data_IF_529744582170
#
_entry.id   IF_529744582170
#
_cell.length_a   1.000
_cell.length_b   1.000
_cell.length_c   1.000
_cell.angle_alpha   90.00
_cell.angle_beta   90.00
_cell.angle_gamma   90.00
#
_symmetry.space_group_name_H-M   'P 1'
#
loop_
_entity.id
_entity.type
_entity.pdbx_description
1 polymer ?
#
# COMPACT_ATOMS: atom_id res chain seq x y z
N UNK A 1 67.63 -16.29 3.43
CA UNK A 1 67.69 -15.11 5.31
C UNK A 1 67.04 -13.93 4.41
N UNK A 2 66.57 -13.80 3.33
CA UNK A 2 65.37 -12.71 3.13
C UNK A 2 64.35 -13.16 3.38
N UNK A 3 63.91 -14.31 3.53
CA UNK A 3 62.46 -14.31 3.40
C UNK A 3 62.16 -14.04 4.91
N UNK A 4 62.86 -14.25 6.02
CA UNK A 4 62.83 -13.91 7.77
C UNK A 4 62.53 -12.49 7.60
N UNK A 5 63.30 -11.85 6.75
CA UNK A 5 63.20 -10.30 7.25
C UNK A 5 61.85 -9.60 6.41
N UNK A 6 61.32 -9.94 5.24
CA UNK A 6 59.74 -10.11 5.07
C UNK A 6 58.64 -10.46 5.94
N UNK A 7 58.63 -11.60 6.30
CA UNK A 7 58.00 -11.92 7.45
C UNK A 7 58.23 -10.75 8.53
N UNK A 8 59.21 -10.17 8.91
CA UNK A 8 58.84 -9.44 10.58
C UNK A 8 58.59 -8.06 9.80
N UNK A 9 58.92 -8.13 8.58
CA UNK A 9 58.23 -6.35 7.72
C UNK A 9 56.72 -6.72 7.58
N UNK A 10 56.63 -8.02 7.64
CA UNK A 10 54.85 -8.44 7.30
C UNK A 10 54.18 -8.02 8.58
N UNK A 11 54.62 -8.85 9.61
CA UNK A 11 53.85 -8.79 10.50
C UNK A 11 53.87 -7.41 11.15
N UNK A 12 55.27 -6.57 11.48
CA UNK A 12 55.30 -5.07 12.13
C UNK A 12 54.31 -4.38 11.16
N UNK A 13 53.95 -4.52 9.89
CA UNK A 13 52.93 -3.77 9.33
C UNK A 13 51.52 -4.27 9.24
N UNK A 14 51.60 -5.57 9.95
CA UNK A 14 50.19 -5.95 10.53
C UNK A 14 49.64 -5.39 11.60
N UNK A 15 50.63 -5.74 12.70
CA UNK A 15 50.67 -5.02 13.80
C UNK A 15 50.07 -3.58 13.89
N UNK A 16 50.68 -2.77 12.70
CA UNK A 16 50.18 -1.50 12.54
C UNK A 16 49.07 -0.87 12.11
N UNK A 17 48.50 -2.26 11.32
CA UNK A 17 47.08 -1.80 10.61
C UNK A 17 46.19 -2.29 11.91
N UNK A 18 46.70 -3.04 12.72
CA UNK A 18 45.43 -3.27 13.76
C UNK A 18 45.82 -2.16 14.69
N UNK A 19 46.69 -1.67 14.96
CA UNK A 19 46.90 -0.36 15.91
C UNK A 19 45.84 0.20 15.66
N UNK A 20 46.20 0.84 14.23
CA UNK A 20 45.13 1.71 13.18
C UNK A 20 43.55 1.50 13.98
N UNK A 21 43.15 0.14 13.21
CA UNK A 21 41.95 -0.01 13.19
C UNK A 21 41.55 -0.33 14.99
N UNK A 22 42.29 -0.27 15.65
CA UNK A 22 41.67 -0.18 17.38
C UNK A 22 41.80 0.93 18.00
N UNK A 23 42.06 1.83 17.49
CA UNK A 23 42.54 3.48 17.60
C UNK A 23 41.28 3.89 17.08
N UNK A 24 40.61 3.71 16.00
CA UNK A 24 39.55 3.97 15.14
C UNK A 24 38.38 3.79 15.83
N UNK A 25 38.57 2.55 15.91
CA UNK A 25 37.30 1.54 16.78
C UNK A 25 36.90 2.37 18.53
N UNK A 26 38.01 2.70 19.24
CA UNK A 26 38.07 3.31 20.33
C UNK A 26 37.77 5.24 20.27
N UNK A 27 37.98 5.58 19.28
CA UNK A 27 37.47 6.93 18.85
C UNK A 27 36.10 6.80 18.52
N UNK A 28 35.99 5.88 17.66
CA UNK A 28 34.20 6.34 17.37
C UNK A 28 33.21 5.77 18.92
N UNK A 29 33.76 5.26 19.44
CA UNK A 29 33.10 4.71 21.35
C UNK A 29 33.64 6.04 21.97
N UNK A 30 34.40 6.58 21.87
CA UNK A 30 34.74 7.87 22.67
C UNK A 30 33.32 9.16 22.25
N UNK A 31 33.46 9.14 21.10
CA UNK A 31 32.09 10.52 20.44
C UNK A 31 31.37 9.29 20.53
N UNK A 32 30.53 10.51 21.41
CA UNK A 32 29.07 10.59 21.72
C UNK A 32 28.35 10.57 20.43
N UNK A 33 27.50 9.19 19.92
CA UNK A 33 26.45 9.88 19.24
C UNK A 33 26.09 10.92 19.14
N UNK A 34 26.05 12.11 18.39
CA UNK A 34 24.85 12.78 18.18
C UNK A 34 23.52 12.42 18.87
N UNK A 35 22.91 12.94 19.73
CA UNK A 35 21.39 12.62 19.84
C UNK A 35 20.72 13.26 18.55
N UNK A 36 20.00 12.74 17.88
CA UNK A 36 19.43 13.72 16.82
C UNK A 36 18.50 14.55 17.39
N UNK A 37 19.25 15.42 16.70
CA UNK A 37 18.65 16.84 17.20
C UNK A 37 17.33 16.86 17.50
N UNK A 38 16.79 16.53 18.29
CA UNK A 38 15.54 16.98 19.11
C UNK A 38 15.71 18.91 18.79
N UNK A 39 14.72 19.20 17.71
CA UNK A 39 14.55 20.39 17.75
C UNK A 39 14.26 21.28 18.80
N UNK A 40 15.28 21.50 19.32
CA UNK A 40 15.39 22.63 20.16
C UNK A 40 14.32 23.78 20.66
N UNK A 41 13.26 23.50 21.06
CA UNK A 41 12.02 24.46 21.03
C UNK A 41 12.92 25.62 21.86
N UNK A 42 13.43 26.56 21.12
CA UNK A 42 13.94 28.02 21.21
C UNK A 42 13.53 28.49 20.51
N UNK A 43 12.40 29.17 20.44
CA UNK A 43 11.57 30.30 19.97
C UNK A 43 10.96 29.88 18.84
N UNK A 44 9.84 29.42 19.61
CA UNK A 44 8.19 29.70 19.27
C UNK A 44 8.38 31.30 20.16
N UNK A 45 8.31 32.17 18.99
CA UNK A 45 7.62 33.28 19.09
C UNK A 45 6.06 33.35 19.78
N UNK A 46 6.10 33.16 20.52
CA UNK A 46 4.43 33.00 21.33
C UNK A 46 3.33 32.83 19.88
N UNK A 47 2.48 31.81 19.60
CA UNK A 47 1.78 31.80 17.97
C UNK A 47 0.54 32.44 18.50
N UNK A 48 0.58 33.43 17.87
CA UNK A 48 -0.42 34.00 17.64
C UNK A 48 -1.82 32.92 17.89
N UNK A 49 -2.66 33.69 19.01
CA UNK A 49 -3.96 32.92 19.25
C UNK A 49 -4.53 31.96 18.70
N UNK A 50 -3.88 30.32 18.67
CA UNK A 50 -4.74 29.54 17.98
C UNK A 50 -6.01 29.52 18.48
N UNK A 51 -7.23 29.26 17.56
CA UNK A 51 -8.56 29.29 17.81
C UNK A 51 -8.79 27.90 18.57
N UNK A 52 -9.13 28.69 20.14
CA UNK A 52 -9.25 27.25 21.23
C UNK A 52 -10.20 26.41 20.05
N UNK A 53 -9.80 25.01 19.98
CA UNK A 53 -10.29 24.12 19.97
C UNK A 53 -11.72 23.25 20.80
N UNK A 54 -12.97 23.18 20.47
CA UNK A 54 -13.68 23.01 21.08
C UNK A 54 -13.52 21.70 21.89
N UNK A 55 -13.14 22.17 23.42
CA UNK A 55 -12.82 20.94 24.51
C UNK A 55 -13.43 19.76 23.92
N UNK A 56 -13.63 18.67 23.37
CA UNK A 56 -14.00 17.54 23.37
C UNK A 56 -14.26 16.55 24.71
N UNK A 57 -15.53 16.85 25.61
CA UNK A 57 -15.35 15.97 26.47
C UNK A 57 -14.64 14.75 26.01
N UNK A 58 -13.70 14.38 26.66
CA UNK A 58 -13.29 12.71 27.44
C UNK A 58 -14.23 11.45 27.15
N UNK A 59 -15.02 10.97 26.37
CA UNK A 59 -15.76 9.79 26.50
C UNK A 59 -15.36 8.90 27.85
N UNK A 60 -15.84 8.91 29.41
CA UNK A 60 -15.30 7.92 29.86
C UNK A 60 -15.84 6.56 29.15
N UNK A 61 -15.15 6.09 28.65
CA UNK A 61 -15.44 4.75 27.86
C UNK A 61 -14.70 4.09 29.09
N UNK A 62 -15.49 3.15 29.67
CA UNK A 62 -15.29 1.75 30.57
C UNK A 62 -14.37 0.94 29.86
N UNK A 63 -13.46 0.37 30.01
CA UNK A 63 -12.50 -0.76 29.41
C UNK A 63 -13.04 -1.73 29.24
N UNK A 64 -14.53 -2.34 29.35
CA UNK A 64 -15.07 -3.30 29.18
C UNK A 64 -15.41 -3.61 27.55
N UNK A 65 -15.67 -1.85 27.13
CA UNK A 65 -16.58 -2.15 25.85
C UNK A 65 -15.36 -2.03 24.61
N UNK A 66 -14.45 -2.48 25.07
CA UNK A 66 -12.88 -2.62 24.24
C UNK A 66 -12.62 -4.24 24.25
N UNK A 67 -13.63 -5.14 25.31
CA UNK A 67 -13.16 -6.28 25.09
C UNK A 67 -13.85 -7.15 23.86
N UNK A 68 -14.30 -6.58 22.96
CA UNK A 68 -15.08 -7.13 21.84
C UNK A 68 -14.28 -6.80 21.26
N UNK A 69 -13.20 -5.90 20.82
CA UNK A 69 -12.48 -5.66 19.76
C UNK A 69 -11.39 -6.65 19.95
N UNK A 70 -11.08 -6.84 21.21
CA UNK A 70 -9.70 -8.02 21.82
C UNK A 70 -10.28 -9.28 21.48
N UNK A 71 -11.62 -10.03 21.28
CA UNK A 71 -11.71 -11.16 21.30
C UNK A 71 -12.04 -11.62 19.78
N UNK A 72 -12.38 -10.62 19.31
CA UNK A 72 -12.40 -10.83 17.63
C UNK A 72 -11.23 -9.84 16.52
N UNK A 73 -10.07 -10.06 16.34
CA UNK A 73 -9.28 -9.40 16.06
C UNK A 73 -9.19 -9.09 14.53
N UNK A 74 -9.20 -8.44 13.80
CA UNK A 74 -9.27 -8.33 12.52
C UNK A 74 -8.72 -8.53 11.43
N UNK A 75 -7.23 -8.72 11.83
CA UNK A 75 -5.85 -9.29 11.68
C UNK A 75 -5.59 -10.12 12.41
N UNK A 76 -5.74 -11.67 11.60
CA UNK A 76 -4.95 -12.65 11.98
C UNK A 76 -3.24 -12.44 11.56
N UNK A 77 -2.28 -12.76 12.72
CA UNK A 77 -1.05 -13.11 12.20
C UNK A 77 -0.71 -14.37 11.05
N UNK A 78 -1.50 -15.45 10.62
CA UNK A 78 -2.08 -16.48 9.99
C UNK A 78 -2.51 -16.34 8.49
N UNK A 79 -3.35 -15.24 8.32
CA UNK A 79 -3.76 -14.66 6.95
C UNK A 79 -2.62 -14.78 5.92
N UNK A 80 -2.31 -15.59 5.53
CA UNK A 80 -1.59 -15.57 4.40
C UNK A 80 -2.54 -15.32 3.14
N UNK A 81 -2.11 -14.74 2.31
CA UNK A 81 -2.59 -14.42 0.75
C UNK A 81 -2.59 -15.58 -0.04
N UNK A 82 -3.55 -16.55 -0.34
CA UNK A 82 -3.53 -17.65 -1.06
C UNK A 82 -2.94 -17.25 -2.63
N UNK A 83 -1.38 -18.00 -2.78
CA UNK A 83 -1.01 -18.27 -4.15
C UNK A 83 -1.62 -18.58 -5.01
N UNK A 84 -2.47 -18.13 -5.78
CA UNK A 84 -3.31 -18.83 -6.73
C UNK A 84 -1.79 -19.21 -7.99
N UNK A 85 -1.10 -20.14 -7.64
CA UNK A 85 -0.67 -20.65 -8.47
C UNK A 85 -1.37 -21.51 -9.94
N UNK A 86 -1.41 -20.34 -10.93
CA UNK A 86 -1.91 -20.36 -12.35
C UNK A 86 -0.13 -20.36 -12.81
N UNK A 87 0.19 -21.87 -12.93
CA UNK A 87 0.81 -22.32 -14.32
C UNK A 87 0.42 -22.25 -15.72
N UNK A 88 0.20 -20.89 -15.96
CA UNK A 88 -0.06 -21.06 -17.78
C UNK A 88 0.84 -20.59 -18.55
N UNK A 89 1.22 -22.15 -19.37
CA UNK A 89 2.26 -21.81 -20.29
C UNK A 89 1.82 -21.07 -21.34
N UNK A 90 2.73 -20.49 -21.52
CA UNK A 90 2.60 -19.24 -22.34
C UNK A 90 3.03 -20.04 -23.97
N UNK A 91 1.51 -20.49 -24.82
CA UNK A 91 1.03 -20.71 -26.11
C UNK A 91 1.26 -19.07 -26.82
N UNK A 92 2.61 -18.94 -27.39
CA UNK A 92 2.38 -18.08 -28.49
C UNK A 92 1.09 -17.87 -29.43
N UNK A 93 0.31 -17.59 -28.87
CA UNK A 93 -1.25 -16.94 -29.97
C UNK A 93 -0.75 -15.87 -31.25
N UNK A 94 -0.63 -15.78 -32.36
CA UNK A 94 -0.93 -14.67 -33.50
C UNK A 94 -1.74 -13.36 -33.36
N UNK A 95 -1.40 -12.52 -33.47
CA UNK A 95 -2.37 -11.17 -33.68
C UNK A 95 -2.91 -10.83 -31.98
N UNK A 96 -2.37 -10.98 -31.09
CA UNK A 96 -3.26 -10.43 -30.18
C UNK A 96 -3.14 -8.32 -29.74
N UNK A 97 -4.18 -8.09 -29.46
CA UNK A 97 -4.33 -6.47 -29.06
C UNK A 97 -3.72 -5.99 -28.05
N UNK A 98 -2.97 -5.57 -27.94
CA UNK A 98 -2.33 -5.02 -25.96
C UNK A 98 -4.00 -4.77 -25.42
N UNK A 99 -4.85 -4.45 -24.97
CA UNK A 99 -5.77 -4.40 -24.34
C UNK A 99 -6.06 -6.01 -23.83
N UNK A 100 -5.58 -7.26 -24.57
CA UNK A 100 -6.06 -8.49 -24.53
C UNK A 100 -5.42 -9.26 -23.26
N UNK A 101 -4.02 -8.86 -23.46
CA UNK A 101 -2.57 -9.37 -22.61
C UNK A 101 -2.47 -8.44 -21.70
N UNK A 102 -2.69 -7.01 -21.11
CA UNK A 102 -2.37 -6.31 -20.93
C UNK A 102 -3.79 -5.10 -20.46
N UNK A 103 -3.37 -4.40 -18.93
CA UNK A 103 -3.92 -3.69 -18.42
C UNK A 103 -3.52 -2.18 -18.13
N UNK A 104 -3.73 -1.48 -18.29
CA UNK A 104 -2.94 0.25 -18.27
C UNK A 104 -3.65 0.24 -16.73
N UNK A 105 -2.54 0.37 -15.70
CA UNK A 105 -3.02 0.51 -14.50
C UNK A 105 -2.60 1.61 -13.59
N UNK A 106 -1.85 2.58 -14.37
CA UNK A 106 -0.96 3.70 -13.99
C UNK A 106 -0.48 4.91 -15.27
N UNK A 107 -0.52 6.09 -14.32
CA UNK A 107 -0.13 6.77 -15.71
C UNK A 107 0.35 7.79 -14.69
N UNK A 108 1.99 8.36 -15.07
CA UNK A 108 2.58 9.58 -14.41
C UNK A 108 3.03 10.40 -15.48
N UNK A 109 2.47 11.66 -15.28
CA UNK A 109 2.83 12.93 -15.78
C UNK A 109 3.92 13.76 -15.19
N UNK A 110 5.16 14.24 -15.15
CA UNK A 110 5.73 14.32 -14.78
C UNK A 110 6.62 15.58 -15.86
N UNK A 111 5.78 16.69 -16.06
CA UNK A 111 6.25 17.56 -17.58
C UNK A 111 6.31 16.72 -18.42
N UNK A 112 8.03 17.13 -19.08
CA UNK A 112 8.40 16.17 -20.41
C UNK A 112 8.40 14.16 -20.20
N UNK A 113 8.49 13.77 -18.93
CA UNK A 113 8.65 12.51 -18.60
C UNK A 113 7.16 12.14 -18.54
N UNK A 114 6.72 11.40 -19.32
CA UNK A 114 5.24 10.55 -18.94
C UNK A 114 5.77 9.19 -19.30
N UNK A 115 5.36 8.60 -18.05
CA UNK A 115 5.43 6.73 -18.09
C UNK A 115 4.17 6.35 -17.47
N UNK A 116 3.42 5.47 -18.89
CA UNK A 116 2.55 4.46 -18.16
C UNK A 116 2.72 3.17 -17.90
N UNK A 117 2.13 2.22 -16.95
CA UNK A 117 2.64 1.51 -16.08
C UNK A 117 1.12 0.34 -16.94
N UNK A 118 1.80 -0.89 -16.64
CA UNK A 118 1.11 -2.19 -17.73
C UNK A 118 1.48 -3.36 -16.48
N UNK A 119 -0.28 -3.71 -16.30
CA UNK A 119 -0.05 -5.24 -15.91
C UNK A 119 -0.41 -6.44 -16.75
N UNK A 120 0.48 -7.51 -16.96
CA UNK A 120 -0.42 -8.70 -17.53
C UNK A 120 -1.55 -8.97 -16.87
N UNK A 121 -2.45 -9.49 -18.04
CA UNK A 121 -3.61 -9.98 -17.38
C UNK A 121 -2.95 -11.65 -17.12
N UNK A 122 -3.73 -11.84 -15.65
CA UNK A 122 -3.38 -13.12 -14.66
C UNK A 122 -1.89 -13.52 -14.66
N UNK A 123 -1.15 -12.47 -14.66
CA UNK A 123 0.04 -12.13 -14.20
C UNK A 123 0.77 -11.67 -13.28
N UNK A 124 1.14 -11.50 -12.67
CA UNK A 124 2.05 -10.43 -11.42
C UNK A 124 3.58 -10.49 -12.07
N UNK A 125 3.40 -9.50 -13.57
CA UNK A 125 4.03 -8.83 -13.99
C UNK A 125 3.77 -7.30 -14.28
N UNK A 126 4.70 -6.65 -14.04
CA UNK A 126 4.74 -5.14 -14.79
C UNK A 126 5.54 -4.69 -15.34
N UNK A 127 5.21 -3.84 -16.43
CA UNK A 127 5.74 -3.08 -17.25
C UNK A 127 5.60 -1.64 -17.07
N UNK A 128 7.13 -0.53 -17.31
CA UNK A 128 6.84 0.74 -17.66
C UNK A 128 7.24 1.02 -18.65
N UNK A 129 6.47 1.87 -19.59
CA UNK A 129 6.62 2.52 -20.80
C UNK A 129 6.59 3.37 -21.31
N UNK A 130 7.27 4.25 -21.91
CA UNK A 130 7.58 5.96 -22.37
C UNK A 130 6.96 5.81 -24.20
N UNK A 131 6.46 7.04 -24.22
CA UNK A 131 6.59 7.48 -25.44
C UNK A 131 7.35 6.60 -26.50
N UNK A 132 6.84 6.02 -27.43
CA UNK A 132 8.31 5.68 -28.36
C UNK A 132 8.57 4.04 -28.04
N UNK A 133 8.20 3.44 -27.12
CA UNK A 133 8.78 2.43 -26.24
C UNK A 133 7.49 1.27 -26.99
N UNK A 134 8.14 -0.15 -27.19
CA UNK A 134 7.24 -1.15 -27.62
C UNK A 134 6.74 -2.19 -26.70
N UNK A 135 5.41 -2.36 -26.47
CA UNK A 135 4.53 -3.16 -25.79
C UNK A 135 4.35 -4.05 -26.69
N UNK A 136 4.94 -5.66 -26.68
CA UNK A 136 4.96 -6.63 -27.33
C UNK A 136 5.38 -6.09 -29.27
N UNK A 137 3.95 -5.99 -29.79
CA UNK A 137 3.90 -5.88 -31.34
C UNK A 137 3.97 -4.49 -31.40
N UNK A 138 3.33 -3.88 -30.36
CA UNK A 138 2.70 -2.45 -30.57
C UNK A 138 3.43 -1.21 -30.01
N UNK A 139 3.67 0.23 -30.73
CA UNK A 139 4.69 1.18 -29.87
C UNK A 139 3.33 2.00 -29.58
N UNK A 140 4.13 2.69 -28.64
CA UNK A 140 3.41 3.27 -27.91
C UNK A 140 3.45 5.05 -28.57
N UNK A 141 2.06 5.80 -28.73
CA UNK A 141 2.91 7.12 -29.68
C UNK A 141 2.19 8.23 -28.49
N UNK A 142 1.36 7.90 -28.05
CA UNK A 142 0.81 9.44 -26.92
C UNK A 142 0.24 8.70 -25.81
N UNK A 143 0.71 9.23 -24.18
CA UNK A 143 -0.14 8.89 -23.14
C UNK A 143 -0.56 10.06 -22.86
N UNK A 144 -2.13 10.58 -22.66
CA UNK A 144 -2.97 11.26 -22.30
C UNK A 144 -2.99 10.62 -20.31
N UNK A 145 -3.57 11.82 -20.27
CA UNK A 145 -3.80 11.28 -18.51
C UNK A 145 -5.05 10.19 -18.28
N UNK A 146 -6.19 10.04 -19.01
CA UNK A 146 -6.82 8.99 -18.97
C UNK A 146 -6.87 7.68 -19.59
N UNK A 147 -6.02 7.71 -20.95
CA UNK A 147 -5.68 6.93 -21.53
C UNK A 147 -4.07 6.97 -22.41
N UNK A 148 -3.81 5.50 -22.83
CA UNK A 148 -2.45 5.94 -23.61
C UNK A 148 -2.66 5.30 -25.43
N UNK A 149 -2.48 5.92 -26.66
CA UNK A 149 -2.34 5.28 -27.76
C UNK A 149 -1.37 4.84 -28.00
N UNK A 150 -1.90 3.40 -28.76
CA UNK A 150 -0.73 2.36 -29.37
C UNK A 150 -1.13 2.47 -30.77
N UNK A 151 0.16 2.28 -31.57
CA UNK A 151 0.19 2.19 -33.26
C UNK A 151 0.80 0.95 -33.78
N UNK A 152 0.12 -0.03 -34.34
CA UNK A 152 1.34 -1.13 -35.06
C UNK A 152 0.44 -1.13 -36.84
N UNK A 153 1.96 -1.35 -37.43
CA UNK A 153 1.45 -1.03 -38.93
C UNK A 153 -0.06 -0.47 -39.40
N UNK A 154 0.02 0.56 -39.09
CA UNK A 154 -1.14 1.74 -39.24
C UNK A 154 -2.49 1.55 -39.06
N UNK A 155 -2.42 0.32 -37.57
CA UNK A 155 -3.88 -0.21 -36.77
C UNK A 155 -3.12 0.95 -35.75
N UNK A 156 -4.15 2.15 -35.18
CA UNK A 156 -4.02 2.63 -33.41
C UNK A 156 -5.27 2.10 -32.59
N UNK A 157 -4.87 1.94 -31.56
CA UNK A 157 -5.69 0.99 -30.47
C UNK A 157 -5.45 2.20 -29.10
N UNK A 158 -6.52 2.59 -28.48
CA UNK A 158 -6.72 3.69 -27.49
C UNK A 158 -6.77 2.93 -26.36
N UNK A 159 -5.88 2.96 -25.08
CA UNK A 159 -6.34 1.92 -23.95
C UNK A 159 -5.96 2.66 -22.82
N UNK A 160 -7.74 3.07 -22.26
CA UNK A 160 -8.14 3.77 -21.43
C UNK A 160 -7.39 3.26 -19.37
N UNK A 161 -7.51 4.56 -18.86
CA UNK A 161 -7.25 3.84 -17.69
C UNK A 161 -7.56 3.35 -16.74
N UNK A 162 -7.72 1.97 -15.94
CA UNK A 162 -8.91 1.54 -15.24
C UNK A 162 -8.83 2.34 -13.75
N UNK A 163 -10.57 3.42 -13.95
CA UNK A 163 -10.60 3.52 -12.94
C UNK A 163 -11.12 2.74 -11.38
N UNK A 164 -10.45 3.26 -10.31
CA UNK A 164 -11.40 2.06 -9.39
C UNK A 164 -12.75 2.32 -8.99
N UNK A 165 -13.63 1.85 -9.12
CA UNK A 165 -14.88 1.61 -8.92
C UNK A 165 -15.15 2.59 -7.05
N UNK A 166 -15.53 3.63 -7.14
CA UNK A 166 -15.62 4.29 -5.98
C UNK A 166 -16.87 3.07 -5.20
N UNK A 167 -16.49 3.00 -3.62
CA UNK A 167 -17.12 2.24 -3.21
C UNK A 167 -18.83 2.72 -3.31
N UNK A 168 -19.55 1.95 -3.36
CA UNK A 168 -21.20 1.92 -3.99
C UNK A 168 -21.16 2.63 -2.77
N UNK A 169 -22.02 4.18 -1.91
CA UNK A 169 -22.30 4.36 -0.93
C UNK A 169 -23.66 4.03 -0.60
N UNK A 170 -23.87 2.27 -0.55
CA UNK A 170 -24.90 1.82 -0.04
C UNK A 170 -26.08 2.52 0.78
N UNK A 171 -26.63 2.70 0.14
CA UNK A 171 -27.81 3.95 0.74
C UNK A 171 -28.14 3.37 2.25
N UNK A 172 -28.26 4.47 2.86
CA UNK A 172 -29.23 3.67 4.61
C UNK A 172 -30.53 4.35 3.79
N UNK A 173 -31.22 3.25 3.51
CA UNK A 173 -32.67 3.42 3.34
C UNK A 173 -33.19 3.42 4.85
N UNK A 174 -33.77 4.92 5.18
CA UNK A 174 -33.97 4.54 6.58
C UNK A 174 -35.38 3.97 6.27
N UNK A 175 -34.94 2.94 6.53
CA UNK A 175 -36.57 1.86 6.78
C UNK A 175 -36.82 2.26 8.04
N UNK A 176 -37.74 3.56 7.82
CA UNK A 176 -39.07 3.82 8.82
C UNK A 176 -40.14 3.05 9.31
N UNK A 177 -40.08 2.83 10.48
CA UNK A 177 -41.86 1.94 11.00
C UNK A 177 -42.19 0.42 10.38
N UNK A 178 -42.18 0.05 11.40
CA UNK A 178 -43.49 -0.87 11.58
C UNK A 178 -43.19 -1.78 12.38
N UNK A 179 -42.62 -1.66 13.38
CA UNK A 179 -42.76 -2.92 14.77
C UNK A 179 -44.25 -2.69 15.95
N UNK A 180 -45.61 -3.26 15.65
CA UNK A 180 -46.13 -3.07 15.97
C UNK A 180 -45.81 -3.67 17.36
N UNK A 181 -46.54 -3.17 18.49
CA UNK A 181 -46.46 -3.64 19.93
C UNK A 181 -47.69 -4.55 19.84
N UNK A 182 -47.03 -5.61 20.16
CA UNK A 182 -48.46 -6.84 20.52
C UNK A 182 -48.79 -6.88 22.30
N UNK A 183 -49.55 -5.79 22.37
CA UNK A 183 -50.48 -6.05 23.48
C UNK A 183 -51.68 -5.57 22.97
N UNK A 184 -52.59 -6.37 23.65
CA UNK A 184 -54.28 -6.59 23.54
C UNK A 184 -55.07 -6.91 22.48
N UNK A 185 -55.13 -8.18 22.75
CA UNK A 185 -56.64 -8.48 22.87
C UNK A 185 -56.64 -10.23 23.10
N UNK A 186 -57.62 -10.39 24.43
CA UNK A 186 -58.57 -10.55 24.79
C UNK A 186 -59.21 -11.61 24.83
N UNK A 187 -59.51 -11.76 25.97
CA UNK A 187 -59.78 -12.89 26.38
C UNK A 187 -60.95 -13.68 26.38
N UNK A 188 -61.75 -14.19 25.51
CA UNK A 188 -63.21 -14.70 25.23
C UNK A 188 -63.32 -16.24 25.71
N UNK A 189 -63.80 -16.38 27.08
CA UNK A 189 -64.33 -17.87 27.35
C UNK A 189 -65.37 -18.15 26.30
N UNK A 190 -66.10 -19.23 25.49
CA UNK A 190 -66.95 -19.98 25.25
C UNK A 190 -67.62 -20.53 26.34
N UNK A 191 -68.87 -20.21 27.01
CA UNK A 191 -69.98 -21.32 27.54
C UNK A 191 -70.13 -22.51 26.69
N UNK A 192 -70.00 -23.31 26.87
CA UNK A 192 -70.32 -24.70 26.82
C UNK A 192 -72.25 -24.89 27.31
N UNK A 193 -73.03 -24.65 26.06
CA UNK A 193 -74.39 -24.84 25.88
C UNK A 193 -74.73 -26.46 26.03
N UNK A 194 -75.34 -26.76 27.23
CA UNK A 194 -76.18 -28.53 27.11
C UNK A 194 -77.12 -28.94 25.40
N UNK A 195 -76.81 -29.70 25.00
CA UNK A 195 -77.41 -30.68 24.94
C UNK A 195 -77.10 -31.64 24.64
#
# INVERSE_FOLDING_TARGET
>A
MNTVRYLTRLTLLQLGVMAILTAILSAQFMMPVAEPTQLSNEQLSEPSSLPELPSIAEPDLQIDQFLEISERPLFYSTRKPQEISTAMTAIRRPDRTPEQDWILTGIIINGEDNVALFSAIGKKNYESLRSGMKLSDWTLDEITPDSVTFSNDGRKIEMPLIKPAAPSQAGRSRSSSLFMNQSQYGKVVRPLDNQ
#
